data_IF_650917753516
#
_entry.id   IF_650917753516
#
_cell.length_a   1.000
_cell.length_b   1.000
_cell.length_c   1.000
_cell.angle_alpha   90.00
_cell.angle_beta   90.00
_cell.angle_gamma   90.00
#
_symmetry.space_group_name_H-M   'P 1'
#
loop_
_entity.id
_entity.type
_entity.pdbx_description
1 polymer ?
#
# COMPACT_ATOMS: atom_id res chain seq x y z
N UNK A 1 34.14 -29.87 -11.64
CA UNK A 1 32.69 -30.22 -11.66
C UNK A 1 32.75 -29.58 -9.81
N UNK A 2 31.87 -28.44 -10.08
CA UNK A 2 31.18 -28.40 -8.75
C UNK A 2 29.65 -28.02 -9.37
N UNK A 3 28.53 -28.41 -8.19
CA UNK A 3 27.49 -28.11 -8.41
C UNK A 3 27.11 -26.67 -8.13
N UNK A 4 26.89 -25.90 -8.64
CA UNK A 4 26.30 -24.80 -8.41
C UNK A 4 24.78 -24.71 -7.96
N UNK A 5 24.57 -24.75 -6.40
CA UNK A 5 23.83 -24.48 -5.89
C UNK A 5 22.95 -23.61 -5.87
N UNK A 6 22.12 -24.15 -6.86
CA UNK A 6 20.37 -23.62 -7.32
C UNK A 6 19.61 -23.77 -6.08
N UNK A 7 19.60 -22.52 -5.03
CA UNK A 7 18.36 -23.03 -4.25
C UNK A 7 16.79 -22.76 -5.27
N UNK A 8 16.26 -23.53 -4.51
CA UNK A 8 15.03 -23.57 -5.21
C UNK A 8 14.05 -22.93 -5.03
N UNK A 9 14.27 -21.41 -5.36
CA UNK A 9 13.40 -20.36 -4.97
C UNK A 9 12.08 -20.69 -5.35
N UNK A 10 10.94 -20.71 -4.01
CA UNK A 10 9.52 -21.42 -4.80
C UNK A 10 8.92 -19.83 -5.59
N UNK A 11 8.32 -20.87 -6.48
CA UNK A 11 7.72 -19.30 -7.43
C UNK A 11 6.53 -18.40 -6.45
N UNK A 12 7.00 -17.11 -6.81
CA UNK A 12 6.13 -16.39 -6.64
C UNK A 12 4.76 -16.19 -6.17
N UNK A 13 4.07 -17.10 -6.85
CA UNK A 13 2.72 -17.37 -6.53
C UNK A 13 2.55 -18.03 -5.52
N UNK A 14 3.34 -19.21 -4.68
CA UNK A 14 3.37 -19.55 -3.80
C UNK A 14 3.65 -18.96 -2.93
N UNK A 15 4.53 -18.20 -2.73
CA UNK A 15 4.77 -17.19 -1.93
C UNK A 15 4.10 -16.25 -1.10
N UNK A 16 3.39 -15.88 -2.17
CA UNK A 16 1.98 -14.97 -2.06
C UNK A 16 0.85 -15.83 -1.42
N UNK A 17 0.38 -16.82 -2.04
CA UNK A 17 -0.68 -17.49 -0.79
C UNK A 17 0.14 -17.98 0.43
N UNK A 18 1.43 -18.23 0.67
CA UNK A 18 1.87 -18.78 1.91
C UNK A 18 1.89 -17.77 2.88
N UNK A 19 2.27 -16.25 2.23
CA UNK A 19 2.49 -14.96 3.39
C UNK A 19 0.95 -14.75 3.98
N UNK A 20 -0.19 -14.66 2.28
CA UNK A 20 -1.78 -14.11 2.97
C UNK A 20 -2.21 -15.38 3.78
N UNK A 21 -1.86 -16.67 3.53
CA UNK A 21 -2.33 -17.41 5.08
C UNK A 21 -1.82 -17.63 5.85
N UNK A 22 -0.75 -16.71 6.50
CA UNK A 22 -0.13 -16.59 7.69
C UNK A 22 -0.90 -15.08 7.53
N UNK A 23 -1.04 -14.29 6.98
CA UNK A 23 -2.26 -13.07 7.45
C UNK A 23 -3.28 -12.82 7.69
N UNK A 24 -4.08 -14.19 7.07
CA UNK A 24 -5.50 -14.81 7.68
C UNK A 24 -5.19 -15.07 9.18
N UNK A 25 -4.45 -15.69 9.35
CA UNK A 25 -4.11 -16.13 10.80
C UNK A 25 -2.66 -15.87 11.29
N UNK A 26 -2.91 -14.08 11.29
CA UNK A 26 -2.22 -13.08 11.84
C UNK A 26 -1.52 -13.59 13.04
N UNK A 27 -0.50 -13.90 13.26
CA UNK A 27 0.40 -14.08 14.62
C UNK A 27 0.06 -12.99 15.68
N UNK A 28 -0.20 -13.07 16.76
CA UNK A 28 -0.40 -11.92 18.23
C UNK A 28 0.99 -11.46 18.11
N UNK A 29 2.55 -12.10 18.18
CA UNK A 29 3.45 -11.28 18.42
C UNK A 29 3.45 -10.23 17.24
N UNK A 30 3.36 -9.37 17.67
CA UNK A 30 3.46 -7.83 16.60
C UNK A 30 5.27 -7.96 16.29
N UNK A 31 5.81 -8.76 16.57
CA UNK A 31 7.60 -8.46 15.74
C UNK A 31 7.23 -9.37 14.75
N UNK A 32 6.86 -11.01 15.05
CA UNK A 32 6.73 -11.78 14.09
C UNK A 32 5.07 -11.38 12.91
N UNK A 33 4.25 -10.21 13.36
CA UNK A 33 3.34 -9.70 12.59
C UNK A 33 3.94 -9.34 11.30
N UNK A 34 4.99 -7.73 11.88
CA UNK A 34 5.66 -7.00 11.00
C UNK A 34 6.45 -7.90 9.89
N UNK A 35 7.04 -8.70 10.87
CA UNK A 35 8.29 -9.72 10.08
C UNK A 35 7.07 -10.02 8.52
N UNK A 36 5.92 -10.90 8.70
CA UNK A 36 5.00 -11.35 8.02
C UNK A 36 4.41 -10.27 6.76
N UNK A 37 4.41 -8.95 7.33
CA UNK A 37 4.15 -7.59 6.32
C UNK A 37 4.96 -7.53 5.64
N UNK A 38 6.22 -7.51 6.13
CA UNK A 38 7.49 -7.20 5.21
C UNK A 38 7.47 -8.07 4.37
N UNK A 39 7.46 -9.63 4.78
CA UNK A 39 7.61 -10.56 3.35
C UNK A 39 6.21 -10.42 2.00
N UNK A 40 5.31 -9.54 2.66
CA UNK A 40 3.82 -9.18 2.33
C UNK A 40 4.08 -8.20 1.20
N UNK A 41 4.54 -7.28 1.81
CA UNK A 41 5.25 -6.20 1.27
C UNK A 41 6.40 -6.15 -0.06
N UNK A 42 7.40 -6.81 0.19
CA UNK A 42 8.83 -7.37 -0.60
C UNK A 42 8.25 -8.13 -1.82
N UNK A 43 6.72 -8.97 -1.64
CA UNK A 43 6.27 -9.69 -2.58
C UNK A 43 5.61 -9.29 -3.58
N UNK A 44 4.42 -7.91 -3.11
CA UNK A 44 3.58 -7.16 -3.92
C UNK A 44 4.15 -6.32 -4.66
N UNK A 45 5.23 -5.86 -3.97
CA UNK A 45 6.63 -5.23 -4.94
C UNK A 45 6.68 -5.23 -5.90
N UNK A 46 7.12 -7.07 -6.06
CA UNK A 46 7.69 -7.54 -7.13
C UNK A 46 6.49 -7.86 -8.00
N UNK A 47 5.31 -8.10 -8.13
CA UNK A 47 4.44 -8.17 -9.15
C UNK A 47 3.90 -7.10 -10.15
N UNK A 48 4.27 -7.49 -11.20
CA UNK A 48 3.70 -6.66 -12.40
C UNK A 48 2.32 -6.51 -12.38
N UNK A 49 1.57 -4.90 -13.14
CA UNK A 49 0.62 -4.62 -13.16
C UNK A 49 0.05 -5.65 -14.70
N UNK A 50 -0.90 -6.39 -14.85
CA UNK A 50 -1.59 -6.77 -15.94
C UNK A 50 -0.98 -8.54 -16.21
N UNK A 51 -0.37 -9.03 -14.79
CA UNK A 51 -0.05 -10.37 -14.75
C UNK A 51 -1.08 -11.23 -14.82
N UNK A 52 -1.12 -12.56 -15.47
CA UNK A 52 -2.09 -13.60 -15.88
C UNK A 52 -2.95 -13.83 -14.26
N UNK A 53 -4.53 -13.91 -14.48
CA UNK A 53 -5.44 -14.90 -14.01
C UNK A 53 -5.21 -15.48 -12.95
N UNK A 54 -4.04 -16.62 -12.85
CA UNK A 54 -3.88 -17.73 -12.09
C UNK A 54 -2.69 -16.97 -11.18
N UNK A 55 -2.05 -16.01 -11.35
CA UNK A 55 -1.10 -15.27 -10.30
C UNK A 55 -2.17 -14.14 -9.79
N UNK A 56 -3.22 -13.30 -10.10
CA UNK A 56 -4.28 -12.69 -9.47
C UNK A 56 -5.30 -13.37 -8.24
N UNK A 57 -5.24 -15.12 -8.50
CA UNK A 57 -5.74 -15.98 -7.35
C UNK A 57 -4.83 -16.22 -6.54
N UNK A 58 -3.62 -15.85 -7.01
CA UNK A 58 -2.60 -16.06 -5.32
C UNK A 58 -2.78 -14.84 -4.92
N UNK A 59 -3.06 -13.74 -4.94
CA UNK A 59 -2.66 -12.86 -4.49
C UNK A 59 -4.64 -12.94 -3.23
N UNK A 60 -5.37 -13.13 -3.74
CA UNK A 60 -6.73 -13.73 -3.15
C UNK A 60 -6.43 -13.57 -1.24
N UNK A 61 -5.95 -14.80 -0.35
CA UNK A 61 -5.37 -14.20 0.46
C UNK A 61 -4.85 -13.28 1.58
N UNK A 62 -3.73 -12.78 0.67
CA UNK A 62 -3.25 -11.53 1.20
C UNK A 62 -4.20 -10.13 1.07
N UNK A 63 -5.04 -10.26 -0.05
CA UNK A 63 -6.07 -9.32 -0.58
C UNK A 63 -7.26 -8.96 1.02
N UNK A 64 -7.85 -10.60 1.27
CA UNK A 64 -8.74 -10.67 2.13
C UNK A 64 -7.81 -10.66 3.36
N UNK A 65 -6.83 -10.93 3.83
CA UNK A 65 -6.12 -10.71 4.83
C UNK A 65 -6.53 -9.03 5.45
N UNK A 66 -6.00 -8.46 4.62
CA UNK A 66 -5.13 -7.14 4.93
C UNK A 66 -6.26 -6.01 4.98
N UNK A 67 -7.59 -6.18 4.52
CA UNK A 67 -9.17 -5.69 4.75
C UNK A 67 -9.72 -6.25 5.95
N UNK A 68 -9.31 -7.33 7.19
CA UNK A 68 -9.90 -7.52 8.21
C UNK A 68 -9.04 -6.19 9.31
N UNK A 69 -10.49 -6.17 10.41
CA UNK A 69 -10.64 -4.55 10.99
C UNK A 69 -9.49 -4.86 12.10
N UNK A 70 -8.49 -6.27 12.22
CA UNK A 70 -7.54 -6.44 13.19
C UNK A 70 -6.64 -6.01 12.64
N UNK A 71 -5.71 -6.19 11.13
CA UNK A 71 -4.91 -4.95 10.65
C UNK A 71 -5.40 -3.63 10.40
N UNK A 72 -6.26 -3.75 9.64
CA UNK A 72 -6.86 -1.78 9.15
C UNK A 72 -6.38 -1.13 10.57
N UNK A 73 -7.74 -1.60 12.01
CA UNK A 73 -7.04 -0.84 12.83
C UNK A 73 -6.51 -0.98 13.95
N UNK A 74 -5.54 -1.95 13.75
CA UNK A 74 -4.25 -2.17 14.14
C UNK A 74 -3.76 -1.57 15.49
N UNK A 75 -3.54 -1.48 17.04
CA UNK A 75 -2.69 -0.51 17.66
C UNK A 75 -1.68 0.24 17.03
N UNK A 76 -0.84 -0.96 16.99
CA UNK A 76 0.59 -0.25 16.88
C UNK A 76 0.52 0.43 15.00
N UNK A 77 0.84 1.62 14.97
CA UNK A 77 1.31 2.13 13.61
C UNK A 77 2.15 1.53 12.96
N UNK A 78 3.26 0.80 12.76
CA UNK A 78 3.86 0.34 12.35
C UNK A 78 3.54 -1.06 11.32
N UNK A 79 2.27 -1.42 12.10
CA UNK A 79 1.46 -2.41 11.20
C UNK A 79 0.25 -1.90 10.11
N UNK A 80 -0.05 -0.64 11.16
CA UNK A 80 -0.81 0.27 10.09
C UNK A 80 -0.56 0.66 8.77
N UNK A 81 1.12 1.29 8.99
CA UNK A 81 1.73 1.99 7.66
C UNK A 81 1.83 0.52 6.86
N UNK A 82 2.16 -0.32 7.51
CA UNK A 82 2.80 -2.04 6.70
C UNK A 82 1.75 -2.08 5.77
N UNK A 83 0.00 -1.98 6.39
CA UNK A 83 -0.91 -2.25 6.01
C UNK A 83 -1.21 -1.30 4.48
N UNK A 84 -1.35 -0.32 5.01
CA UNK A 84 -1.43 1.13 4.10
C UNK A 84 0.04 0.57 2.62
N UNK A 85 0.49 0.29 2.75
CA UNK A 85 1.39 0.17 1.60
C UNK A 85 1.07 -1.08 0.99
N UNK A 86 1.10 -2.37 1.67
CA UNK A 86 0.88 -3.41 0.92
C UNK A 86 -0.87 -3.14 -0.03
N UNK A 87 -1.53 -2.48 0.58
CA UNK A 87 -2.84 -1.96 -0.04
C UNK A 87 -2.69 -1.09 -0.82
N UNK A 88 -1.60 -0.08 -1.18
CA UNK A 88 -1.47 0.15 -2.19
C UNK A 88 -0.58 -0.48 -3.44
N UNK A 89 0.21 -0.83 -3.03
CA UNK A 89 0.43 -2.15 -4.30
C UNK A 89 -0.16 -2.64 -4.38
N UNK A 90 -1.55 -3.59 -3.61
CA UNK A 90 -2.80 -4.07 -4.58
C UNK A 90 -3.65 -3.41 -5.84
N UNK A 91 -3.00 -1.57 -5.27
CA UNK A 91 -4.03 -1.24 -6.19
C UNK A 91 -2.98 -0.80 -7.43
N UNK A 92 -1.99 -0.99 -7.15
CA UNK A 92 -0.85 -0.92 -8.30
C UNK A 92 -1.31 -2.34 -9.12
N UNK A 93 -1.06 -2.86 -8.48
CA UNK A 93 -0.91 -4.38 -9.56
C UNK A 93 -2.58 -4.49 -10.39
N UNK A 94 -3.66 -4.42 -9.46
CA UNK A 94 -5.12 -4.29 -9.80
C UNK A 94 -5.72 -3.07 -10.71
N UNK A 95 -4.97 -1.82 -10.78
CA UNK A 95 -5.31 -1.15 -11.99
C UNK A 95 -5.20 -1.91 -13.65
N UNK A 96 -6.31 -0.76 -14.12
CA UNK A 96 -6.95 0.67 -14.11
C UNK A 96 -8.31 -0.34 -12.62
N UNK A 97 -8.73 -1.88 -12.77
CA UNK A 97 -9.55 -2.10 -12.08
C UNK A 97 -9.46 -1.94 -10.26
N UNK A 98 -10.50 -1.87 -10.01
CA UNK A 98 -10.39 -1.50 -8.49
C UNK A 98 -10.56 -3.00 -7.90
N UNK A 99 -9.51 -2.97 -6.54
CA UNK A 99 -9.24 -4.42 -6.10
C UNK A 99 -10.57 -5.02 -5.26
N UNK A 100 -11.41 -3.51 -4.80
CA UNK A 100 -11.93 -3.88 -3.43
C UNK A 100 -13.49 -3.17 -4.03
N UNK A 101 -14.97 -3.57 -3.30
CA UNK A 101 -15.55 -2.67 -3.34
C UNK A 101 -15.74 -1.18 -2.92
N UNK A 102 -16.58 -0.53 -3.09
CA UNK A 102 -16.61 0.89 -2.67
C UNK A 102 -16.69 1.47 -1.33
N UNK A 103 -16.86 1.23 -0.30
CA UNK A 103 -17.12 0.85 0.91
C UNK A 103 -16.10 0.29 1.58
N UNK A 104 -15.13 -0.96 1.08
CA UNK A 104 -13.77 -1.19 1.67
C UNK A 104 -12.57 -0.18 1.06
N UNK A 105 -13.19 0.55 -0.46
CA UNK A 105 -11.65 1.04 -0.84
C UNK A 105 -12.05 2.56 -0.05
N UNK A 106 -13.03 2.86 0.66
CA UNK A 106 -12.92 4.18 1.35
C UNK A 106 -12.44 4.02 3.02
N UNK A 107 -12.06 2.84 3.44
CA UNK A 107 -11.48 2.30 4.50
C UNK A 107 -10.31 2.73 4.11
N UNK A 108 -9.64 1.93 2.98
CA UNK A 108 -8.29 1.69 2.65
C UNK A 108 -7.85 3.20 2.43
N UNK A 109 -9.01 4.56 1.73
CA UNK A 109 -8.16 5.31 1.86
C UNK A 109 -8.45 6.12 3.24
N UNK A 110 -8.88 5.63 3.82
CA UNK A 110 -8.85 6.74 5.28
C UNK A 110 -7.08 6.34 5.84
N UNK A 111 -6.88 4.95 5.42
CA UNK A 111 -5.90 4.11 5.88
C UNK A 111 -4.45 5.08 5.37
N UNK A 112 -4.16 5.30 4.29
CA UNK A 112 -3.15 5.81 3.00
C UNK A 112 -3.77 7.10 3.64
N UNK A 113 -4.42 8.12 3.82
CA UNK A 113 -4.46 9.38 3.61
C UNK A 113 -3.86 9.25 5.31
N UNK A 114 -4.14 8.63 6.35
CA UNK A 114 -3.49 8.92 7.86
C UNK A 114 -1.88 8.25 7.82
N UNK A 115 -1.49 7.84 6.99
CA UNK A 115 -0.28 7.54 6.69
C UNK A 115 0.48 8.68 6.09
N UNK A 116 0.01 9.45 5.52
CA UNK A 116 0.94 10.64 4.77
C UNK A 116 1.26 11.39 5.64
N UNK A 117 0.76 11.47 7.05
CA UNK A 117 1.26 12.70 8.26
C UNK A 117 2.47 12.02 8.50
N UNK A 118 3.37 10.91 8.03
CA UNK A 118 4.53 10.41 8.36
C UNK A 118 6.00 11.17 7.71
N UNK A 119 5.03 11.89 6.51
CA UNK A 119 6.08 12.16 5.26
C UNK A 119 6.44 14.08 6.07
N UNK A 120 5.83 14.44 7.21
CA UNK A 120 6.42 15.13 7.87
C UNK A 120 7.39 15.19 8.56
N UNK A 121 8.11 13.95 8.94
CA UNK A 121 8.92 13.79 9.95
C UNK A 121 9.99 12.79 9.22
N UNK A 122 10.96 13.43 8.35
CA UNK A 122 12.13 12.80 7.57
C UNK A 122 12.68 11.54 8.60
N UNK A 123 13.24 11.64 9.94
CA UNK A 123 13.67 11.40 10.75
C UNK A 123 13.05 9.90 10.90
N UNK A 124 11.80 9.53 10.58
CA UNK A 124 10.82 8.49 10.84
C UNK A 124 11.27 6.85 10.06
N UNK A 125 11.12 5.50 10.85
CA UNK A 125 11.32 4.68 10.11
C UNK A 125 10.11 4.25 8.82
N UNK A 126 9.49 5.26 9.02
CA UNK A 126 8.19 5.11 8.25
C UNK A 126 8.00 6.29 6.98
N UNK A 127 9.04 6.96 6.41
CA UNK A 127 8.94 7.70 5.69
C UNK A 127 9.38 7.15 4.69
N UNK A 128 9.92 6.36 3.84
CA UNK A 128 10.07 5.64 2.55
C UNK A 128 9.11 4.99 1.99
N UNK A 129 8.28 4.07 3.27
CA UNK A 129 7.79 3.09 2.68
C UNK A 129 6.04 4.11 2.58
N UNK A 130 6.25 5.21 3.49
CA UNK A 130 4.90 6.29 3.25
C UNK A 130 4.89 6.62 1.68
N UNK A 131 6.62 7.62 1.78
CA UNK A 131 6.84 7.92 0.40
C UNK A 131 5.92 7.07 -1.34
N UNK A 132 6.33 5.91 -0.81
CA UNK A 132 6.49 4.66 -1.55
C UNK A 132 4.55 4.54 -1.89
N UNK A 133 4.27 4.76 -1.21
CA UNK A 133 2.14 4.52 -0.68
C UNK A 133 1.70 5.93 -1.59
N UNK A 134 2.29 7.18 -1.03
CA UNK A 134 2.27 8.71 -2.01
C UNK A 134 2.64 8.64 -3.66
N UNK A 135 3.65 7.91 -4.41
CA UNK A 135 3.94 7.61 -5.36
C UNK A 135 2.99 6.96 -6.17
N UNK A 136 2.86 5.67 -5.47
CA UNK A 136 1.43 4.44 -5.76
C UNK A 136 0.59 5.29 -5.73
N UNK A 137 -0.70 5.99 -5.04
CA UNK A 137 -1.67 6.88 -5.37
C UNK A 137 -1.40 7.92 -6.60
N UNK A 138 -0.11 8.81 -6.86
CA UNK A 138 -0.22 9.34 -7.83
C UNK A 138 -0.10 8.30 -8.82
N UNK A 139 0.79 7.47 -9.23
CA UNK A 139 0.71 6.44 -10.18
C UNK A 139 -0.27 6.17 -10.97
N UNK A 140 -1.22 5.70 -10.16
CA UNK A 140 -2.91 4.67 -10.29
C UNK A 140 -3.68 5.78 -10.65
N UNK A 141 -3.73 7.19 -9.69
CA UNK A 141 -4.62 8.45 -9.83
C UNK A 141 -5.60 7.79 -8.63
N UNK A 142 -5.15 7.34 -7.54
CA UNK A 142 -6.41 6.78 -7.05
C UNK A 142 -7.27 7.80 -6.37
N UNK A 143 -6.93 9.19 -6.65
CA UNK A 143 -7.15 10.11 -6.19
C UNK A 143 -8.75 10.06 -6.80
N UNK A 144 -8.72 10.28 -8.02
CA UNK A 144 -9.92 10.23 -8.95
C UNK A 144 -10.79 9.57 -8.59
N UNK A 145 -10.56 8.20 -8.04
CA UNK A 145 -11.47 7.01 -7.48
C UNK A 145 -11.86 7.81 -6.14
N UNK A 146 -10.90 8.63 -5.25
CA UNK A 146 -11.50 9.21 -4.06
C UNK A 146 -12.50 10.09 -4.48
N UNK A 147 -12.72 11.18 -5.48
CA UNK A 147 -13.43 11.79 -5.94
C UNK A 147 -15.00 10.93 -6.38
N UNK A 148 -14.86 10.02 -6.99
CA UNK A 148 -15.68 8.97 -7.31
C UNK A 148 -16.39 8.39 -6.25
N UNK A 149 -16.18 8.03 -5.35
CA UNK A 149 -16.64 7.25 -4.46
C UNK A 149 -16.72 8.67 -3.35
N UNK A 150 -17.04 10.06 -3.31
CA UNK A 150 -17.48 11.19 -2.43
C UNK A 150 -16.68 11.03 -1.27
N UNK A 151 -15.16 10.91 -1.31
CA UNK A 151 -14.80 10.80 0.08
C UNK A 151 -13.96 12.41 0.35
N UNK A 152 -14.79 13.04 -0.30
CA UNK A 152 -14.02 15.03 -0.42
C UNK A 152 -13.83 15.26 1.02
N UNK A 153 -14.25 14.73 2.27
CA UNK A 153 -13.21 15.00 3.26
C UNK A 153 -11.82 14.39 3.55
N UNK A 154 -11.77 13.12 2.96
CA UNK A 154 -10.39 12.58 2.76
C UNK A 154 -9.59 13.69 1.80
N UNK A 155 -10.17 13.89 0.71
CA UNK A 155 -9.66 14.71 -0.33
C UNK A 155 -9.07 16.11 0.63
N UNK A 156 -9.68 16.56 1.33
CA UNK A 156 -9.47 17.55 1.96
C UNK A 156 -8.19 17.47 3.08
N UNK A 157 -8.85 16.18 3.87
CA UNK A 157 -7.23 15.92 4.82
C UNK A 157 -5.81 15.62 4.11
N UNK A 158 -6.20 14.83 2.76
CA UNK A 158 -4.73 15.02 2.00
C UNK A 158 -4.30 15.92 1.94
N UNK A 159 -5.00 16.91 1.26
CA UNK A 159 -4.25 18.33 0.65
C UNK A 159 -3.78 19.05 2.43
N UNK A 160 -4.67 18.79 3.04
CA UNK A 160 -3.65 18.88 4.36
C UNK A 160 -2.52 18.52 4.63
N UNK A 161 -2.28 17.07 4.59
CA UNK A 161 -1.07 16.96 4.74
C UNK A 161 0.23 17.38 3.99
N UNK A 162 -0.24 17.25 2.27
CA UNK A 162 0.51 17.59 1.43
C UNK A 162 1.33 19.33 2.27
N UNK A 163 0.19 19.74 2.51
CA UNK A 163 0.76 21.28 2.97
C UNK A 163 1.58 21.47 3.84
N UNK A 164 1.46 20.17 5.41
CA UNK A 164 2.60 20.26 6.27
C UNK A 164 3.60 19.43 6.00
N UNK A 165 4.08 18.96 4.60
CA UNK A 165 5.14 18.18 4.87
C UNK A 165 5.98 18.76 3.30
N UNK A 166 5.01 19.24 2.75
CA UNK A 166 5.84 20.57 1.39
C UNK A 166 6.18 21.53 2.01
N UNK A 167 6.30 22.36 3.02
CA UNK A 167 7.10 23.40 3.29
C UNK A 167 8.10 22.52 4.51
N UNK A 168 8.46 21.37 4.37
CA UNK A 168 9.74 20.84 5.26
C UNK A 168 10.68 20.84 4.03
N UNK A 169 10.95 20.97 3.03
CA UNK A 169 12.15 21.06 2.22
C UNK A 169 11.85 19.23 1.55
N UNK A 170 10.86 19.38 0.49
CA UNK A 170 10.54 17.88 0.37
C UNK A 170 11.31 17.44 -0.81
N UNK A 171 11.54 16.74 -0.62
CA UNK A 171 12.39 15.53 -1.90
C UNK A 171 11.44 16.17 -3.72
N UNK A 172 12.22 15.53 -4.15
CA UNK A 172 11.70 15.85 -5.69
C UNK A 172 10.80 14.90 -5.86
N UNK A 173 10.43 13.18 -5.63
CA UNK A 173 9.91 12.79 -5.58
C UNK A 173 8.49 13.07 -5.06
N UNK A 174 8.62 13.46 -3.57
CA UNK A 174 7.67 14.07 -3.04
C UNK A 174 6.96 15.11 -3.71
N UNK A 175 7.40 16.26 -4.28
CA UNK A 175 7.06 17.30 -5.19
C UNK A 175 6.44 16.92 -6.27
N UNK A 176 7.22 15.71 -6.91
CA UNK A 176 6.45 15.43 -8.14
C UNK A 176 4.89 14.64 -7.76
N UNK A 177 4.84 13.45 -6.49
CA UNK A 177 3.92 12.75 -6.10
C UNK A 177 2.80 13.78 -5.73
N UNK A 178 2.90 14.77 -5.47
CA UNK A 178 1.76 16.01 -4.22
C UNK A 178 1.66 16.65 -5.73
N UNK A 179 2.42 17.16 -6.65
CA UNK A 179 1.70 17.85 -7.99
C UNK A 179 0.73 17.21 -9.16
N UNK A 180 1.29 15.75 -9.51
CA UNK A 180 0.71 14.99 -10.18
C UNK A 180 -1.03 14.43 -9.43
N UNK A 181 -1.07 14.43 -8.07
CA UNK A 181 -1.98 14.38 -7.40
C UNK A 181 -2.92 15.62 -7.35
N UNK A 182 -2.80 16.29 -7.22
CA UNK A 182 -3.22 18.07 -7.16
C UNK A 182 -3.51 18.23 -8.54
N UNK A 183 -2.94 18.14 -9.73
CA UNK A 183 -3.15 18.39 -10.94
C UNK A 183 -4.62 17.70 -11.09
N UNK A 184 -4.56 16.00 -11.37
CA UNK A 184 -5.34 15.22 -11.17
C UNK A 184 -6.90 15.83 -11.25
N UNK A 185 -6.75 15.94 -9.75
CA UNK A 185 -8.05 16.35 -9.00
C UNK A 185 -8.16 17.78 -9.27
N UNK A 186 -7.48 18.77 -9.93
CA UNK A 186 -7.91 19.84 -10.41
C UNK A 186 -8.69 19.95 -11.78
N UNK A 187 -8.37 18.99 -12.50
CA UNK A 187 -8.44 18.54 -13.81
C UNK A 187 -9.75 17.46 -13.99
N UNK A 188 -10.43 17.05 -13.14
CA UNK A 188 -11.76 16.81 -13.27
C UNK A 188 -13.03 17.30 -12.77
#
# INVERSE_FOLDING_TARGET
MAPSSSSFARPLAVQLKLVGNGLLNAPSCVDELLALLNDAEDLLANVDQGQSIPRLDSLLPVMKALIADSLLKHSVEGVRVSVAYCLSEIMRISAPEEPYNDDQMKVIFELIVESFSKLSQASTQFYEKTLSILETVARVKACLLMLDLKCDTLVVQMFQNFWAFIRSDPTDDVLWAVEQIMTDILSE
#
